data_IF_619468378290
#
_entry.id   IF_619468378290
#
_cell.length_a   1.000
_cell.length_b   1.000
_cell.length_c   1.000
_cell.angle_alpha   90.00
_cell.angle_beta   90.00
_cell.angle_gamma   90.00
#
_symmetry.space_group_name_H-M   'P 1'
#
loop_
_entity.id
_entity.type
_entity.pdbx_description
1 polymer ?
#
# COMPACT_ATOMS: atom_id res chain seq x y z
N UNK A 1 13.46 -12.91 17.68
CA UNK A 1 14.16 -14.70 18.09
C UNK A 1 14.52 -14.66 19.19
N UNK A 2 14.60 -15.94 20.10
CA UNK A 2 15.42 -15.87 21.47
C UNK A 2 14.87 -17.08 22.42
N UNK A 3 15.41 -17.16 23.34
CA UNK A 3 14.97 -17.89 24.38
C UNK A 3 13.90 -16.96 25.28
N UNK A 4 12.66 -17.69 25.20
CA UNK A 4 11.74 -16.89 26.39
C UNK A 4 11.70 -17.96 27.27
N UNK A 5 11.93 -18.86 27.62
CA UNK A 5 11.79 -19.80 28.68
C UNK A 5 10.24 -20.35 29.12
N UNK A 6 9.57 -20.22 27.93
CA UNK A 6 8.02 -21.20 27.86
C UNK A 6 8.00 -22.32 26.74
N UNK A 7 7.78 -23.08 27.38
CA UNK A 7 8.03 -24.22 26.42
C UNK A 7 6.29 -24.59 25.29
N UNK A 8 6.72 -24.31 23.89
CA UNK A 8 5.57 -24.48 23.05
C UNK A 8 5.43 -25.40 22.56
N UNK A 9 6.06 -26.54 22.77
CA UNK A 9 6.08 -27.72 21.70
C UNK A 9 4.52 -28.35 22.36
N UNK A 10 3.92 -29.19 20.56
CA UNK A 10 2.55 -29.95 21.30
C UNK A 10 2.60 -30.71 22.32
N UNK A 11 2.04 -30.29 22.88
CA UNK A 11 1.33 -31.25 24.32
C UNK A 11 2.22 -31.21 25.58
N UNK A 12 3.02 -29.97 25.34
CA UNK A 12 3.39 -29.13 26.39
C UNK A 12 2.81 -28.96 28.17
N UNK A 13 3.68 -29.52 28.95
CA UNK A 13 2.76 -29.02 30.12
C UNK A 13 2.96 -27.85 30.91
N UNK A 14 3.45 -26.83 30.18
CA UNK A 14 3.88 -25.60 30.62
C UNK A 14 2.74 -24.90 30.83
N UNK A 15 2.17 -23.98 31.96
CA UNK A 15 1.06 -23.17 32.08
C UNK A 15 0.88 -22.37 31.21
N UNK A 16 2.16 -21.07 31.12
CA UNK A 16 2.35 -20.24 30.64
C UNK A 16 2.27 -20.22 28.62
N UNK A 17 2.24 -21.70 28.30
CA UNK A 17 2.50 -21.56 26.94
C UNK A 17 0.95 -21.14 26.48
N UNK A 18 -0.58 -21.37 26.69
CA UNK A 18 -1.65 -21.08 26.53
C UNK A 18 -1.71 -19.77 26.06
N UNK A 19 -1.28 -18.65 27.27
CA UNK A 19 -1.22 -17.28 27.28
C UNK A 19 -0.68 -16.34 26.63
N UNK A 20 0.65 -17.43 26.76
CA UNK A 20 1.74 -16.88 25.78
C UNK A 20 1.24 -16.58 23.98
N UNK A 21 0.97 -18.38 23.67
CA UNK A 21 0.35 -18.25 22.20
C UNK A 21 -1.01 -17.67 21.59
N UNK A 22 -2.04 -17.28 22.89
CA UNK A 22 -2.89 -16.23 22.59
C UNK A 22 -2.57 -14.93 22.67
N UNK A 23 -1.46 -14.47 23.63
CA UNK A 23 -1.17 -13.13 23.01
C UNK A 23 -0.42 -12.69 21.54
N UNK A 24 0.23 -14.23 21.14
CA UNK A 24 0.75 -14.06 19.85
C UNK A 24 0.26 -13.95 18.87
N UNK A 25 -0.86 -14.33 18.73
CA UNK A 25 -2.02 -14.74 17.82
C UNK A 25 -3.34 -13.36 17.86
N UNK A 26 -2.95 -12.67 19.19
CA UNK A 26 -3.53 -11.57 19.48
C UNK A 26 -3.33 -10.41 18.33
N UNK A 27 -2.01 -10.45 18.11
CA UNK A 27 -0.85 -9.76 17.65
C UNK A 27 -0.65 -10.12 16.18
N UNK A 28 -1.29 -11.04 15.63
CA UNK A 28 -1.29 -11.84 14.48
C UNK A 28 0.13 -12.51 14.10
N UNK A 29 1.08 -12.49 15.16
CA UNK A 29 1.59 -13.41 15.46
C UNK A 29 2.01 -14.92 15.46
N UNK A 30 2.68 -15.85 14.68
CA UNK A 30 2.70 -17.42 14.69
C UNK A 30 4.50 -17.58 15.17
N UNK A 31 4.27 -18.78 16.51
CA UNK A 31 5.59 -19.44 16.06
C UNK A 31 5.91 -19.76 15.01
N UNK A 32 6.78 -20.07 14.52
CA UNK A 32 7.71 -20.95 13.05
C UNK A 32 8.27 -21.69 13.22
N UNK A 33 8.02 -22.77 14.56
CA UNK A 33 8.22 -23.95 14.76
C UNK A 33 8.04 -23.93 16.18
N UNK A 34 7.50 -25.66 16.85
CA UNK A 34 7.46 -25.95 17.90
C UNK A 34 8.65 -27.30 17.96
N UNK A 35 9.70 -27.27 17.46
CA UNK A 35 10.61 -28.20 17.57
C UNK A 35 11.62 -28.12 18.79
N UNK A 36 12.14 -28.81 19.50
CA UNK A 36 12.72 -29.12 20.96
C UNK A 36 14.22 -27.81 20.45
N UNK A 37 14.67 -27.06 21.39
CA UNK A 37 15.94 -26.11 21.02
C UNK A 37 16.69 -26.34 22.40
N UNK A 38 16.40 -26.74 23.58
CA UNK A 38 17.05 -27.53 24.52
C UNK A 38 16.46 -28.76 25.33
N UNK A 39 17.40 -29.88 25.25
CA UNK A 39 16.52 -31.23 25.62
C UNK A 39 15.27 -31.18 24.80
N UNK A 40 14.30 -31.79 25.29
CA UNK A 40 13.01 -32.34 24.90
C UNK A 40 12.26 -31.39 24.64
N UNK A 41 12.50 -29.85 25.30
CA UNK A 41 11.29 -28.94 25.12
C UNK A 41 12.22 -27.71 23.78
N UNK A 42 11.14 -26.81 23.39
CA UNK A 42 10.81 -25.89 22.50
C UNK A 42 11.06 -24.67 23.46
N UNK A 43 12.38 -23.90 23.76
CA UNK A 43 11.98 -22.64 24.63
C UNK A 43 13.07 -21.40 23.78
N UNK A 44 13.49 -21.28 22.23
CA UNK A 44 13.87 -20.68 21.68
C UNK A 44 12.93 -20.50 20.77
N UNK A 45 12.42 -19.18 20.55
CA UNK A 45 11.22 -19.12 19.54
C UNK A 45 11.80 -18.46 18.80
N UNK A 46 11.68 -18.66 17.41
CA UNK A 46 11.30 -17.77 15.99
C UNK A 46 9.76 -17.21 16.09
N UNK A 47 9.73 -16.21 16.32
CA UNK A 47 8.31 -15.86 15.58
C UNK A 47 8.40 -14.71 14.67
N UNK A 48 7.15 -14.75 13.64
CA UNK A 48 7.24 -14.42 12.22
C UNK A 48 6.43 -13.87 11.64
N UNK A 49 6.09 -12.66 11.56
CA UNK A 49 4.90 -11.90 10.79
C UNK A 49 5.56 -11.54 8.82
N UNK A 50 4.84 -12.58 8.43
CA UNK A 50 5.75 -12.77 7.20
C UNK A 50 4.79 -13.06 6.56
N UNK A 51 4.35 -12.47 5.03
CA UNK A 51 3.77 -13.03 3.91
C UNK A 51 3.88 -13.62 2.93
N UNK A 52 5.23 -13.81 3.08
CA UNK A 52 5.89 -15.14 2.01
C UNK A 52 5.97 -16.71 3.25
N UNK A 53 6.18 -17.48 2.63
CA UNK A 53 6.62 -18.92 3.08
C UNK A 53 8.01 -18.71 3.54
N UNK A 54 8.07 -19.19 4.81
CA UNK A 54 9.28 -19.29 5.51
C UNK A 54 9.73 -20.70 5.84
N UNK A 55 10.88 -20.69 6.08
CA UNK A 55 11.60 -22.25 6.21
C UNK A 55 12.15 -22.49 7.51
N UNK A 56 12.52 -23.23 8.64
CA UNK A 56 12.46 -23.55 9.88
C UNK A 56 13.44 -24.37 9.78
N UNK A 57 14.87 -24.78 10.45
CA UNK A 57 15.61 -25.71 10.75
C UNK A 57 16.27 -25.40 12.42
N UNK A 58 16.35 -26.54 12.82
CA UNK A 58 17.03 -26.70 14.47
C UNK A 58 18.28 -27.08 13.79
N UNK A 59 19.51 -26.39 14.27
CA UNK A 59 20.51 -27.04 14.11
C UNK A 59 21.68 -27.66 15.42
N UNK A 60 21.49 -28.93 15.85
CA UNK A 60 21.93 -29.55 16.54
C UNK A 60 23.27 -29.60 16.92
N UNK A 61 24.09 -28.78 18.12
CA UNK A 61 25.25 -29.02 18.03
C UNK A 61 25.90 -28.93 19.72
N UNK A 62 26.66 -29.56 19.61
CA UNK A 62 27.63 -29.63 21.24
C UNK A 62 27.91 -28.77 21.82
N UNK A 63 28.07 -27.59 21.26
CA UNK A 63 29.00 -26.41 21.40
C UNK A 63 27.87 -25.97 22.72
N UNK A 64 26.79 -25.86 22.63
CA UNK A 64 25.50 -25.85 24.21
C UNK A 64 24.92 -26.59 24.54
N UNK A 65 24.39 -25.99 25.51
CA UNK A 65 22.97 -26.98 25.60
C UNK A 65 21.95 -26.47 25.12
N UNK A 66 22.12 -25.24 24.25
CA UNK A 66 20.41 -25.19 23.25
C UNK A 66 21.24 -25.36 21.85
N UNK A 67 20.25 -25.83 20.79
CA UNK A 67 19.94 -26.06 19.39
C UNK A 67 20.01 -24.33 18.87
N UNK A 68 20.56 -24.68 17.48
CA UNK A 68 20.09 -23.14 17.44
C UNK A 68 19.31 -22.90 16.02
N UNK A 69 18.62 -22.02 16.17
CA UNK A 69 17.03 -22.09 15.05
C UNK A 69 17.53 -21.38 14.13
N UNK A 70 17.38 -21.99 13.04
CA UNK A 70 17.78 -21.06 11.45
C UNK A 70 16.36 -20.67 11.06
N UNK A 71 16.17 -19.71 10.58
CA UNK A 71 15.26 -19.36 9.76
C UNK A 71 15.61 -18.69 8.42
N UNK A 72 14.40 -19.04 7.81
CA UNK A 72 14.77 -18.79 5.78
C UNK A 72 13.61 -17.76 5.54
N UNK A 73 14.02 -16.69 5.07
CA UNK A 73 13.37 -15.58 4.98
C UNK A 73 13.20 -15.18 3.46
N UNK A 74 12.37 -15.89 2.35
CA UNK A 74 12.10 -15.68 1.23
C UNK A 74 11.71 -14.18 0.85
N UNK A 75 12.69 -13.03 0.54
CA UNK A 75 12.94 -11.81 0.12
C UNK A 75 12.46 -12.21 -1.09
N UNK A 76 11.40 -12.44 -1.70
CA UNK A 76 10.98 -12.80 -3.10
C UNK A 76 10.27 -10.47 -3.36
N UNK A 77 11.17 -10.08 -3.99
CA UNK A 77 10.69 -8.94 -3.94
C UNK A 77 9.71 -8.99 -5.43
N UNK A 78 8.69 -8.54 -5.34
CA UNK A 78 7.59 -8.54 -6.25
C UNK A 78 7.95 -6.88 -6.85
N UNK A 79 8.46 -7.19 -8.22
CA UNK A 79 8.73 -5.43 -8.37
C UNK A 79 6.84 -4.80 -8.22
N UNK A 80 6.91 -3.96 -7.66
CA UNK A 80 5.62 -3.26 -6.99
C UNK A 80 5.07 -2.84 -8.62
N UNK A 81 4.01 -2.75 -8.90
CA UNK A 81 3.51 -2.09 -10.00
C UNK A 81 3.55 -0.36 -9.77
N UNK A 82 4.27 -0.09 -11.07
CA UNK A 82 4.61 1.69 -11.06
C UNK A 82 3.23 1.88 -11.11
N UNK A 83 2.63 2.16 -9.87
CA UNK A 83 1.14 2.97 -10.32
C UNK A 83 1.49 4.82 -10.90
N UNK A 84 1.01 4.73 -12.28
CA UNK A 84 1.25 6.28 -12.63
C UNK A 84 0.13 6.84 -12.39
N UNK A 85 -0.75 8.01 -11.58
CA UNK A 85 -1.84 8.36 -11.79
C UNK A 85 -1.94 9.45 -12.96
N UNK A 86 -2.77 9.41 -13.58
CA UNK A 86 -3.13 10.16 -14.30
C UNK A 86 -3.87 11.37 -13.87
N UNK A 87 -3.62 12.68 -13.82
CA UNK A 87 -4.20 13.65 -13.39
C UNK A 87 -5.02 14.66 -14.55
N UNK A 88 -6.21 15.21 -14.90
CA UNK A 88 -6.36 16.14 -15.68
C UNK A 88 -6.74 17.45 -14.96
N UNK A 89 -6.17 18.40 -14.78
CA UNK A 89 -6.63 19.70 -14.56
C UNK A 89 -6.57 20.62 -15.64
N UNK A 90 -7.79 21.09 -15.61
CA UNK A 90 -8.55 22.22 -16.26
C UNK A 90 -8.00 23.54 -16.08
N UNK A 91 -7.83 24.54 -17.05
CA UNK A 91 -7.04 25.64 -16.84
C UNK A 91 -8.33 26.42 -16.91
N UNK A 92 -9.34 27.24 -15.72
CA UNK A 92 -9.82 27.86 -15.88
C UNK A 92 -10.21 29.43 -16.52
N UNK A 93 -9.17 30.35 -16.12
CA UNK A 93 -8.73 31.22 -16.53
C UNK A 93 -9.02 31.25 -18.58
N UNK A 94 -8.00 30.26 -18.78
CA UNK A 94 -7.91 29.89 -20.14
C UNK A 94 -9.57 30.06 -20.66
N UNK A 95 -10.05 29.06 -20.21
CA UNK A 95 -11.53 28.43 -20.46
C UNK A 95 -12.42 29.68 -20.33
N UNK A 96 -12.35 30.61 -19.66
CA UNK A 96 -13.41 31.90 -19.89
C UNK A 96 -13.09 32.88 -20.56
N UNK A 97 -11.72 32.81 -20.58
CA UNK A 97 -11.12 33.76 -22.02
C UNK A 97 -11.69 33.37 -23.44
N UNK A 98 -11.66 32.11 -23.52
CA UNK A 98 -11.76 31.16 -24.52
C UNK A 98 -13.62 31.40 -24.65
N UNK A 99 -14.13 30.79 -23.96
CA UNK A 99 -15.74 31.20 -23.72
C UNK A 99 -16.09 32.77 -24.12
N UNK A 100 -15.20 33.98 -23.89
CA UNK A 100 -15.82 35.25 -23.83
C UNK A 100 -15.55 35.44 -25.32
N UNK A 101 -14.74 35.00 -26.08
CA UNK A 101 -13.99 35.28 -27.17
C UNK A 101 -14.94 34.64 -27.99
N UNK A 102 -15.60 33.50 -27.61
CA UNK A 102 -16.33 33.06 -29.14
C UNK A 102 -17.93 33.66 -29.29
N UNK A 103 -18.05 33.96 -30.47
CA UNK A 103 -19.17 34.22 -31.18
C UNK A 103 -20.01 32.74 -31.16
N UNK A 104 -21.84 33.17 -30.19
CA UNK A 104 -22.52 32.34 -30.15
C UNK A 104 -23.95 32.61 -31.05
N UNK A 105 -23.89 33.72 -32.23
CA UNK A 105 -24.76 33.85 -32.93
C UNK A 105 -25.13 32.82 -33.69
N UNK A 106 -24.34 31.78 -33.81
CA UNK A 106 -25.34 30.76 -34.68
C UNK A 106 -26.26 29.80 -33.91
N UNK A 107 -25.43 29.65 -32.80
CA UNK A 107 -26.83 29.22 -31.68
C UNK A 107 -27.92 29.46 -31.54
N UNK A 108 -27.74 31.07 -31.10
CA UNK A 108 -29.03 32.06 -30.55
C UNK A 108 -30.22 32.44 -31.59
N UNK A 109 -28.88 32.60 -33.53
CA UNK A 109 -30.70 32.28 -34.11
C UNK A 109 -31.04 31.47 -34.65
N UNK A 110 -30.75 30.23 -34.17
CA UNK A 110 -31.11 29.43 -34.56
C UNK A 110 -32.73 28.95 -34.14
N UNK A 111 -33.79 28.22 -34.94
CA UNK A 111 -35.11 28.31 -34.83
C UNK A 111 -35.57 26.95 -34.57
N UNK A 112 -33.91 25.61 -34.85
CA UNK A 112 -34.47 24.55 -34.69
C UNK A 112 -33.47 24.25 -32.85
N UNK A 113 -34.04 24.24 -31.94
CA UNK A 113 -33.69 24.16 -30.70
C UNK A 113 -32.58 22.62 -30.05
N UNK A 114 -33.24 22.11 -30.86
CA UNK A 114 -32.79 20.37 -30.93
C UNK A 114 -31.25 20.61 -31.17
N UNK A 115 -31.21 21.05 -32.52
CA UNK A 115 -29.80 21.55 -32.49
C UNK A 115 -28.84 22.65 -32.58
N UNK A 116 -29.72 23.85 -31.69
CA UNK A 116 -28.97 24.70 -30.97
C UNK A 116 -28.31 23.96 -29.62
N UNK A 117 -29.33 23.00 -28.84
CA UNK A 117 -28.59 22.30 -27.75
C UNK A 117 -27.60 21.11 -27.85
N UNK A 118 -27.83 20.82 -29.25
CA UNK A 118 -26.68 19.95 -29.43
C UNK A 118 -24.73 20.54 -29.84
N UNK A 119 -25.37 21.82 -30.58
CA UNK A 119 -24.28 22.63 -30.97
C UNK A 119 -23.65 23.41 -29.77
N UNK A 120 -24.48 23.61 -28.88
CA UNK A 120 -23.51 24.10 -27.48
C UNK A 120 -23.37 23.68 -26.98
N UNK A 121 -23.64 21.87 -26.23
CA UNK A 121 -23.36 20.94 -26.08
C UNK A 121 -21.60 20.45 -26.40
N UNK A 122 -21.42 20.84 -28.13
CA UNK A 122 -20.58 20.45 -28.66
C UNK A 122 -19.29 21.56 -28.48
N UNK A 123 -19.57 22.63 -28.45
CA UNK A 123 -18.84 23.82 -28.58
C UNK A 123 -18.28 23.90 -26.97
N UNK A 124 -18.85 23.78 -25.94
CA UNK A 124 -18.54 24.09 -24.42
C UNK A 124 -17.62 22.66 -24.45
N UNK A 125 -18.26 20.71 -24.73
CA UNK A 125 -16.97 19.87 -24.45
C UNK A 125 -15.70 20.56 -25.02
N UNK A 126 -15.53 20.76 -26.43
CA UNK A 126 -14.25 21.13 -27.10
C UNK A 126 -13.34 22.21 -26.04
N UNK A 127 -14.32 23.36 -25.68
CA UNK A 127 -13.01 24.25 -24.32
C UNK A 127 -13.28 23.40 -23.68
N UNK A 128 -13.77 22.71 -23.08
CA UNK A 128 -13.22 21.79 -21.72
C UNK A 128 -12.17 20.40 -22.44
N UNK A 129 -11.71 20.08 -23.43
CA UNK A 129 -11.10 19.48 -23.44
C UNK A 129 -9.93 19.84 -24.10
N UNK A 130 -9.68 21.33 -24.52
CA UNK A 130 -8.80 22.26 -25.17
C UNK A 130 -8.11 22.64 -24.27
N UNK A 131 -8.56 23.31 -22.88
CA UNK A 131 -8.64 23.94 -21.89
C UNK A 131 -7.73 22.78 -20.48
N UNK A 132 -7.75 21.32 -21.21
CA UNK A 132 -7.69 20.69 -19.90
C UNK A 132 -6.41 20.23 -20.29
N UNK A 133 -5.11 20.04 -19.68
CA UNK A 133 -3.84 19.33 -19.41
C UNK A 133 -4.22 18.05 -18.84
N UNK A 134 -3.55 17.36 -19.37
CA UNK A 134 -3.32 15.78 -18.31
C UNK A 134 -1.86 15.75 -18.02
N UNK A 135 -1.48 15.44 -17.20
CA UNK A 135 -0.50 15.66 -15.98
C UNK A 135 -0.40 13.76 -15.36
N UNK A 136 0.79 13.38 -16.13
CA UNK A 136 0.86 12.27 -15.33
C UNK A 136 2.34 12.45 -13.64
N UNK A 137 1.17 12.24 -12.66
CA UNK A 137 1.80 12.35 -11.61
C UNK A 137 2.59 11.09 -10.87
N UNK A 138 3.93 11.16 -10.72
CA UNK A 138 4.27 9.89 -10.56
C UNK A 138 4.32 10.00 -8.74
N UNK A 139 4.37 8.87 -7.96
CA UNK A 139 5.17 8.22 -6.39
C UNK A 139 6.07 9.82 -5.83
N UNK A 140 7.00 9.97 -6.35
CA UNK A 140 7.78 11.20 -6.36
C UNK A 140 7.25 12.40 -6.04
N UNK A 141 6.56 13.15 -7.25
CA UNK A 141 6.36 14.38 -6.99
C UNK A 141 4.97 14.66 -6.29
N UNK A 142 4.03 13.52 -5.45
CA UNK A 142 3.62 13.65 -4.93
C UNK A 142 3.72 14.56 -3.59
N UNK A 143 2.96 15.69 -3.39
CA UNK A 143 3.37 16.16 -2.31
C UNK A 143 2.26 15.01 -0.98
N UNK A 144 2.53 13.86 -0.09
CA UNK A 144 1.75 13.60 0.18
C UNK A 144 1.49 14.06 1.76
N UNK A 145 1.97 15.26 1.76
CA UNK A 145 1.57 16.24 3.11
C UNK A 145 1.36 17.35 2.94
N UNK A 146 -0.76 17.87 3.09
CA UNK A 146 -0.78 19.25 2.50
C UNK A 146 -0.48 20.39 3.24
N UNK A 147 -0.04 20.59 4.22
CA UNK A 147 0.71 21.48 4.81
C UNK A 147 2.15 21.80 4.21
N UNK A 148 2.72 21.17 3.61
CA UNK A 148 4.10 21.66 2.63
C UNK A 148 3.74 22.96 1.64
N UNK A 149 2.87 22.97 1.04
CA UNK A 149 2.28 23.89 -0.08
C UNK A 149 2.08 25.86 0.73
N UNK A 150 2.07 25.37 2.39
CA UNK A 150 2.40 26.75 2.89
C UNK A 150 3.61 27.75 2.83
N UNK A 151 4.88 26.47 2.51
CA UNK A 151 5.72 27.31 2.46
C UNK A 151 6.65 27.96 1.23
N UNK A 152 5.72 28.37 0.43
CA UNK A 152 6.00 28.76 -0.92
C UNK A 152 5.71 29.86 -1.74
N UNK A 153 4.72 30.44 -0.64
CA UNK A 153 4.12 32.13 -0.83
C UNK A 153 5.10 32.73 0.45
N UNK A 154 6.08 32.61 0.37
CA UNK A 154 6.75 34.22 0.72
C UNK A 154 7.76 34.00 0.00
#
# INVERSE_FOLDING_TARGET
MGDINIDIKTNSVDSKAPDYLNLLAGHGILPRHEYPTRGNNCLDHALIKAKYPTNTIIITSSITDHYSVVVELNLIKTPKPKYKSVIHKLNHDKLVSDIESFNFDDILCSMDANWAANRLAGVLSNFVTTNTITITVTRRTRCIKPWKNYLKSF
#
